data_IF_335653738276
#
_entry.id   IF_335653738276
#
_cell.length_a   1.000
_cell.length_b   1.000
_cell.length_c   1.000
_cell.angle_alpha   90.00
_cell.angle_beta   90.00
_cell.angle_gamma   90.00
#
_symmetry.space_group_name_H-M   'P 1'
#
loop_
_entity.id
_entity.type
_entity.pdbx_description
1 polymer ?
#
# COMPACT_ATOMS: atom_id res chain seq x y z
N UNK A 1 -9.63 -15.08 29.20
CA UNK A 1 -8.15 -14.13 28.24
C UNK A 1 -7.58 -13.51 27.70
N UNK A 2 -7.15 -14.28 26.92
CA UNK A 2 -5.40 -15.05 26.57
C UNK A 2 -5.02 -12.91 26.00
N UNK A 3 -4.01 -12.66 26.90
CA UNK A 3 -3.41 -11.15 26.87
C UNK A 3 -2.12 -11.75 25.49
N UNK A 4 -3.06 -11.14 24.50
CA UNK A 4 -2.22 -11.09 22.95
C UNK A 4 -0.74 -9.94 23.44
N UNK A 5 0.53 -10.59 23.37
CA UNK A 5 1.46 -10.25 24.09
C UNK A 5 2.31 -9.38 22.50
N UNK A 6 2.89 -8.38 22.55
CA UNK A 6 2.54 -7.77 21.28
C UNK A 6 4.16 -7.74 20.96
N UNK A 7 5.01 -8.30 20.13
CA UNK A 7 6.39 -8.96 20.02
C UNK A 7 7.06 -7.36 20.09
N UNK A 8 7.86 -7.62 20.90
CA UNK A 8 9.38 -7.09 21.45
C UNK A 8 9.98 -6.36 20.36
N UNK A 9 9.76 -7.16 19.13
CA UNK A 9 10.90 -7.16 17.71
C UNK A 9 9.93 -6.48 16.79
N UNK A 10 10.46 -5.85 15.87
CA UNK A 10 9.67 -5.52 14.93
C UNK A 10 9.60 -6.74 14.27
N UNK A 11 8.33 -6.97 13.16
CA UNK A 11 8.81 -8.48 12.59
C UNK A 11 8.15 -7.67 10.85
N UNK A 12 8.68 -7.21 9.87
CA UNK A 12 8.40 -6.28 9.13
C UNK A 12 7.44 -6.74 7.97
N UNK A 13 7.47 -8.40 7.74
CA UNK A 13 6.58 -9.71 7.26
C UNK A 13 5.04 -9.31 7.59
N UNK A 14 4.75 -9.55 8.76
CA UNK A 14 3.77 -9.61 9.05
C UNK A 14 2.99 -8.26 9.37
N UNK A 15 3.78 -7.01 9.39
CA UNK A 15 3.31 -5.61 9.56
C UNK A 15 2.73 -5.43 8.32
N UNK A 16 4.03 -5.50 7.17
CA UNK A 16 3.41 -5.29 5.68
C UNK A 16 2.62 -5.65 5.08
N UNK A 17 2.52 -6.54 5.72
CA UNK A 17 1.15 -7.88 4.62
C UNK A 17 -0.08 -7.38 5.75
N UNK A 18 -0.30 -6.89 6.51
CA UNK A 18 -1.65 -6.66 7.61
C UNK A 18 -1.92 -5.28 7.19
N UNK A 19 -0.85 -4.36 6.89
CA UNK A 19 -1.49 -2.79 6.15
C UNK A 19 -1.54 -3.27 4.90
N UNK A 20 -0.72 -4.07 4.27
CA UNK A 20 -1.80 -4.11 2.72
C UNK A 20 -2.77 -4.63 2.23
N UNK A 21 -3.30 -5.90 3.22
CA UNK A 21 -4.66 -6.05 3.43
C UNK A 21 -5.63 -5.13 3.81
N UNK A 22 -5.06 -4.14 4.77
CA UNK A 22 -6.04 -3.12 5.19
C UNK A 22 -6.28 -2.12 4.12
N UNK A 23 -5.13 -1.64 3.20
CA UNK A 23 -5.53 -0.40 2.25
C UNK A 23 -6.24 -1.28 1.25
N UNK A 24 -5.87 -2.45 0.79
CA UNK A 24 -6.75 -3.17 -0.03
C UNK A 24 -8.30 -3.22 0.34
N UNK A 25 -8.58 -3.67 1.49
CA UNK A 25 -10.06 -3.87 2.20
C UNK A 25 -11.02 -2.94 1.76
N UNK A 26 -9.81 -1.69 2.35
CA UNK A 26 -10.45 -0.54 2.28
C UNK A 26 -10.70 -0.03 1.12
N UNK A 27 -9.66 0.22 -0.15
CA UNK A 27 -10.33 0.50 -1.18
C UNK A 27 -9.04 1.51 -1.46
N UNK A 28 -8.27 1.39 -0.93
CA UNK A 28 -7.21 2.63 -1.26
C UNK A 28 -6.48 2.91 -2.13
N UNK A 29 -6.39 2.01 -2.91
CA UNK A 29 -5.60 1.82 -4.11
C UNK A 29 -6.71 2.01 -5.43
N UNK A 30 -8.03 2.21 -4.96
CA UNK A 30 -8.75 2.34 -5.99
C UNK A 30 -9.23 3.71 -6.36
N UNK A 31 -9.07 4.64 -7.74
CA UNK A 31 -9.39 5.69 -7.92
C UNK A 31 -10.32 6.52 -7.18
N UNK A 32 -11.00 5.88 -6.90
CA UNK A 32 -12.43 6.50 -6.32
C UNK A 32 -12.41 6.24 -4.16
N UNK A 33 -11.33 5.67 -3.90
CA UNK A 33 -10.92 5.18 -2.75
C UNK A 33 -11.12 6.38 -1.64
N UNK A 34 -10.86 7.49 -2.21
CA UNK A 34 -10.67 8.98 -0.99
C UNK A 34 -12.01 9.66 -1.82
N UNK A 35 -12.99 9.47 -2.37
CA UNK A 35 -14.01 10.29 -2.97
C UNK A 35 -14.89 11.35 -2.15
N UNK A 36 -15.29 10.21 -1.00
CA UNK A 36 -15.84 11.07 0.58
C UNK A 36 -14.74 12.57 0.83
N UNK A 37 -13.40 12.54 0.38
CA UNK A 37 -12.65 13.73 0.62
C UNK A 37 -12.18 14.84 -0.05
N UNK A 38 -12.23 14.08 -1.38
CA UNK A 38 -11.85 14.72 -2.56
C UNK A 38 -12.49 16.33 -2.77
N UNK A 39 -11.94 16.85 -2.76
CA UNK A 39 -12.33 18.26 -3.85
C UNK A 39 -13.03 18.26 -5.26
N UNK A 40 -13.74 18.97 -5.53
CA UNK A 40 -14.83 18.77 -6.66
C UNK A 40 -13.53 19.07 -7.52
N UNK A 41 -13.22 18.31 -8.84
CA UNK A 41 -11.99 19.15 -9.54
C UNK A 41 -10.86 19.29 -9.70
N UNK A 42 -10.70 18.80 -8.31
CA UNK A 42 -8.97 18.55 -7.94
C UNK A 42 -8.67 17.05 -8.42
N UNK A 43 -7.88 16.56 -8.78
CA UNK A 43 -7.19 15.38 -9.39
C UNK A 43 -5.37 15.17 -9.43
N UNK A 44 -5.20 14.51 -8.90
CA UNK A 44 -3.79 14.35 -8.61
C UNK A 44 -3.43 13.16 -9.23
N UNK A 45 -2.35 13.11 -10.28
CA UNK A 45 -2.02 11.75 -11.30
C UNK A 45 -0.43 11.83 -11.01
N UNK A 46 0.01 10.43 -10.72
CA UNK A 46 1.95 10.66 -10.66
C UNK A 46 2.06 9.41 -11.73
N UNK A 47 2.86 9.54 -12.83
CA UNK A 47 3.22 8.79 -13.76
C UNK A 47 4.37 7.87 -13.38
N UNK A 48 4.29 6.61 -13.45
CA UNK A 48 6.00 6.18 -13.22
C UNK A 48 5.97 5.32 -14.69
N UNK A 49 6.67 4.96 -15.46
CA UNK A 49 7.10 4.40 -16.60
C UNK A 49 6.93 2.82 -16.03
N UNK A 50 6.47 2.10 -17.20
CA UNK A 50 6.05 0.47 -17.09
C UNK A 50 7.78 0.37 -16.78
N UNK A 51 7.71 -0.96 -16.19
CA UNK A 51 9.07 -1.40 -15.89
C UNK A 51 9.27 -2.46 -17.37
N UNK A 52 10.23 -2.67 -17.65
CA UNK A 52 10.74 -3.77 -18.62
C UNK A 52 10.07 -5.19 -18.31
N UNK A 53 9.21 -5.48 -19.08
CA UNK A 53 8.97 -6.81 -18.34
C UNK A 53 9.81 -8.34 -18.58
N UNK A 54 11.58 -8.47 -19.07
CA UNK A 54 12.16 -9.67 -19.16
C UNK A 54 13.57 -9.28 -17.55
N UNK A 55 13.09 -9.14 -16.89
CA UNK A 55 14.18 -9.22 -15.80
C UNK A 55 13.07 -8.85 -14.27
N UNK A 56 14.01 -9.60 -13.61
CA UNK A 56 13.82 -9.23 -11.83
C UNK A 56 13.68 -7.84 -11.65
N UNK A 57 13.07 -6.91 -11.14
CA UNK A 57 13.21 -5.42 -10.61
C UNK A 57 14.04 -5.73 -9.14
N UNK A 58 15.42 -5.06 -9.68
CA UNK A 58 16.04 -4.47 -8.94
C UNK A 58 16.30 -3.25 -8.09
N UNK A 59 17.16 -3.08 -6.88
CA UNK A 59 16.88 -1.73 -6.13
C UNK A 59 16.73 -1.05 -7.10
N UNK A 60 17.48 -0.51 -7.65
CA UNK A 60 17.23 0.83 -8.58
C UNK A 60 15.58 1.24 -9.71
N UNK A 61 15.07 0.53 -9.16
CA UNK A 61 13.58 0.42 -9.71
C UNK A 61 12.44 0.72 -8.39
N UNK A 62 12.79 0.56 -7.44
CA UNK A 62 12.27 0.80 -5.68
C UNK A 62 12.18 2.21 -5.66
#
# INVERSE_FOLDING_TARGET
MIMKQEPTTYQPKEIEKKIYEICSHRGYFEIDGNEKIQEKGKRFCLMMPPPNVTGILHIGHA
#
